data_IF_893473478802
#
_entry.id   IF_893473478802
#
_cell.length_a   1.000
_cell.length_b   1.000
_cell.length_c   1.000
_cell.angle_alpha   90.00
_cell.angle_beta   90.00
_cell.angle_gamma   90.00
#
_symmetry.space_group_name_H-M   'P 1'
#
loop_
_entity.id
_entity.type
_entity.pdbx_description
1 polymer ?
#
# COMPACT_ATOMS: atom_id res chain seq x y z
N UNK A 1 5.55 -9.00 -16.67
CA UNK A 1 4.15 -8.31 -16.24
C UNK A 1 4.39 -8.47 -14.78
N UNK A 2 4.41 -7.42 -13.52
CA UNK A 2 4.59 -7.78 -12.17
C UNK A 2 3.75 -7.86 -11.13
N UNK A 3 3.77 -7.85 -10.18
CA UNK A 3 2.57 -7.72 -9.26
C UNK A 3 3.27 -7.02 -7.86
N UNK A 4 2.16 -6.56 -7.33
CA UNK A 4 3.15 -5.59 -5.87
C UNK A 4 1.81 -5.64 -4.97
N UNK A 5 2.43 -6.37 -3.69
CA UNK A 5 1.75 -6.44 -2.75
C UNK A 5 1.49 -5.14 -1.72
N UNK A 6 0.84 -4.54 -1.24
CA UNK A 6 0.94 -3.19 -0.72
C UNK A 6 0.39 -3.21 0.84
N UNK A 7 0.70 -3.04 1.87
CA UNK A 7 -0.20 -2.90 2.88
C UNK A 7 -0.43 -1.67 3.83
N UNK A 8 -1.44 -1.19 3.91
CA UNK A 8 -1.26 0.14 5.74
C UNK A 8 -1.49 -0.46 6.62
N UNK A 9 -0.75 -0.57 7.46
CA UNK A 9 -1.10 -1.63 8.88
C UNK A 9 -1.84 -1.08 9.88
N UNK A 10 -2.43 -1.53 10.48
CA UNK A 10 -3.43 -0.70 11.78
C UNK A 10 -3.24 -1.65 12.96
N UNK A 11 -3.78 -1.66 14.08
CA UNK A 11 -3.48 -2.34 14.89
C UNK A 11 -3.89 -3.73 15.62
N UNK A 12 -5.28 -3.71 14.88
CA UNK A 12 -5.88 -5.08 15.02
C UNK A 12 -6.55 -5.32 13.26
N UNK A 13 -6.47 -4.40 12.43
CA UNK A 13 -7.00 -4.70 11.11
C UNK A 13 -5.99 -3.93 9.80
N UNK A 14 -5.63 -4.33 8.45
CA UNK A 14 -5.23 -3.21 7.72
C UNK A 14 -5.87 -3.80 6.38
N UNK A 15 -5.54 -2.55 6.00
CA UNK A 15 -5.70 -2.14 4.55
C UNK A 15 -4.84 -3.12 3.46
N UNK A 16 -5.19 -4.01 2.66
CA UNK A 16 -4.04 -3.87 1.17
C UNK A 16 -4.46 -3.89 -0.28
N UNK A 17 -3.58 -4.05 -0.84
CA UNK A 17 -4.19 -3.50 -2.40
C UNK A 17 -3.04 -5.01 -3.37
N UNK A 18 -3.57 -5.52 -4.14
CA UNK A 18 -2.47 -6.45 -5.09
C UNK A 18 -3.09 -5.44 -6.49
N UNK A 19 -1.78 -4.83 -7.11
CA UNK A 19 -2.12 -4.30 -8.47
C UNK A 19 -1.16 -4.68 -9.28
N UNK A 20 -1.67 -5.03 -11.08
CA UNK A 20 -0.57 -5.64 -11.43
C UNK A 20 -0.10 -4.35 -12.13
N UNK A 21 1.30 -4.44 -12.83
CA UNK A 21 2.26 -3.66 -13.73
C UNK A 21 2.76 -3.85 -15.07
N UNK A 22 3.00 -3.18 -16.10
CA UNK A 22 3.52 -3.65 -16.77
C UNK A 22 5.38 -3.17 -17.01
N UNK A 23 5.75 -2.61 -15.87
CA UNK A 23 6.86 -1.73 -15.72
C UNK A 23 6.77 -0.75 -15.84
N UNK A 24 5.87 0.01 -16.72
CA UNK A 24 5.27 1.86 -16.93
C UNK A 24 4.67 2.06 -16.73
N UNK A 25 3.54 1.36 -16.10
CA UNK A 25 2.39 1.95 -15.58
C UNK A 25 1.50 0.53 -14.76
N UNK A 26 0.70 0.65 -13.60
CA UNK A 26 -0.18 -0.09 -12.91
C UNK A 26 -1.46 -0.49 -13.62
N UNK A 27 -1.24 -0.82 -14.23
CA UNK A 27 -2.69 -1.53 -15.07
C UNK A 27 -4.30 -1.89 -14.61
N UNK A 28 -3.87 -2.58 -13.46
CA UNK A 28 -5.15 -3.06 -12.76
C UNK A 28 -4.78 -3.37 -11.17
N UNK A 29 -5.93 -3.34 -10.66
CA UNK A 29 -6.11 -3.99 -9.25
C UNK A 29 -6.20 -5.25 -9.49
N UNK A 30 -5.92 -6.01 -8.68
CA UNK A 30 -6.25 -7.69 -8.72
C UNK A 30 -7.08 -7.88 -7.49
N UNK A 31 -6.16 -7.55 -6.55
CA UNK A 31 -7.01 -7.58 -5.24
C UNK A 31 -7.43 -6.53 -4.25
N UNK A 32 -7.93 -6.21 -3.40
CA UNK A 32 -8.06 -5.13 -2.24
C UNK A 32 -9.24 -5.65 -1.49
N UNK A 33 -8.54 -5.18 -0.28
CA UNK A 33 -9.63 -5.38 1.05
C UNK A 33 -9.02 -4.71 2.42
N UNK A 34 -9.58 -5.05 3.58
CA UNK A 34 -9.26 -4.73 4.77
C UNK A 34 -9.38 -5.89 5.53
N UNK A 35 -8.75 -6.80 6.48
CA UNK A 35 -8.79 -7.65 7.09
C UNK A 35 -8.07 -7.46 8.50
N UNK A 36 -8.62 -8.29 9.38
CA UNK A 36 -7.85 -8.85 11.07
C UNK A 36 -6.51 -8.91 10.17
N UNK A 37 -5.86 -8.50 11.33
CA UNK A 37 -4.03 -8.65 10.82
C UNK A 37 -3.60 -9.83 11.21
N UNK A 38 -4.69 -10.92 11.85
CA UNK A 38 -4.38 -12.67 11.00
C UNK A 38 -4.74 -12.99 10.03
N UNK A 39 -5.60 -12.82 9.28
CA UNK A 39 -6.20 -13.35 8.26
C UNK A 39 -4.90 -12.29 7.22
N UNK A 40 -4.48 -10.97 7.48
CA UNK A 40 -3.60 -10.67 6.58
C UNK A 40 -2.71 -11.70 5.55
N UNK A 41 -2.10 -12.47 7.11
CA UNK A 41 -0.56 -13.31 6.69
C UNK A 41 -1.47 -14.30 5.99
N UNK A 42 -2.34 -15.06 5.37
CA UNK A 42 -2.68 -15.78 4.22
C UNK A 42 -2.67 -14.92 2.95
N UNK A 43 -3.11 -13.69 3.16
CA UNK A 43 -3.05 -12.82 1.65
C UNK A 43 -1.79 -12.50 1.48
N UNK A 44 -0.39 -12.49 2.48
CA UNK A 44 0.74 -12.19 2.29
C UNK A 44 1.24 -13.76 1.46
N UNK A 45 1.25 -14.63 2.20
CA UNK A 45 1.30 -15.97 2.09
C UNK A 45 1.05 -16.68 0.06
N UNK A 46 -0.26 -16.34 0.05
CA UNK A 46 -0.83 -16.92 -1.08
C UNK A 46 -0.57 -15.81 -2.13
N UNK A 47 -0.40 -14.72 -2.30
CA UNK A 47 0.26 -13.19 -2.89
C UNK A 47 1.75 -13.79 -3.78
N UNK A 48 2.48 -13.75 -2.48
CA UNK A 48 4.09 -14.06 -2.22
C UNK A 48 4.53 -14.59 -2.78
N UNK A 49 3.51 -16.62 -2.54
CA UNK A 49 3.65 -17.78 -3.02
C UNK A 49 3.43 -17.80 -4.49
N UNK A 50 2.57 -17.29 -4.75
CA UNK A 50 1.80 -17.11 -6.38
C UNK A 50 2.53 -16.09 -7.18
N UNK A 51 2.29 -14.94 -7.23
CA UNK A 51 3.73 -14.33 -8.47
C UNK A 51 3.39 -13.08 -7.48
N UNK A 52 3.42 -12.37 -6.65
CA UNK A 52 3.74 -11.30 -6.47
C UNK A 52 5.38 -11.19 -5.87
N UNK A 53 6.12 -10.32 -7.13
CA UNK A 53 7.38 -10.16 -6.86
C UNK A 53 8.16 -9.29 -5.98
N UNK A 54 6.86 -8.20 -5.53
CA UNK A 54 7.31 -7.17 -5.11
C UNK A 54 6.02 -6.81 -3.74
N UNK A 55 6.59 -6.60 -2.33
CA UNK A 55 6.03 -6.33 -1.19
C UNK A 55 6.15 -5.13 -0.55
N UNK A 56 5.74 -3.97 -0.48
CA UNK A 56 5.59 -2.86 -0.07
C UNK A 56 4.82 -2.46 1.43
N UNK A 57 5.14 -1.81 2.81
CA UNK A 57 4.20 -1.73 3.62
C UNK A 57 4.35 -0.21 4.48
N UNK A 58 3.81 0.56 4.49
CA UNK A 58 3.86 1.72 5.19
C UNK A 58 4.32 1.28 6.57
N UNK A 59 5.66 2.21 6.77
CA UNK A 59 6.21 2.64 8.26
C UNK A 59 5.76 3.63 8.87
N UNK A 60 5.89 3.49 10.22
CA UNK A 60 5.48 4.59 10.98
C UNK A 60 6.99 5.41 11.63
N UNK A 61 6.89 6.73 10.59
CA UNK A 61 8.05 7.22 11.59
C UNK A 61 7.37 8.50 13.13
N UNK A 62 8.75 8.65 13.79
CA UNK A 62 8.77 9.24 14.77
C UNK A 62 8.50 11.19 14.57
N UNK A 63 7.51 11.45 14.85
CA UNK A 63 7.62 12.87 14.94
C UNK A 63 8.28 13.76 16.31
N UNK A 64 8.29 12.94 17.40
CA UNK A 64 8.86 13.96 18.40
C UNK A 64 7.82 13.95 19.44
N UNK A 65 7.04 13.57 19.22
CA UNK A 65 5.71 13.30 19.84
C UNK A 65 5.83 12.10 20.47
N UNK A 66 4.74 12.13 21.99
CA UNK A 66 4.13 10.89 22.73
C UNK A 66 3.23 10.10 21.88
N UNK A 67 3.62 8.88 21.80
CA UNK A 67 2.22 8.26 20.89
C UNK A 67 1.58 6.79 21.87
N UNK A 68 0.75 6.38 21.57
CA UNK A 68 -0.16 5.71 22.16
C UNK A 68 0.20 4.30 22.17
N UNK A 69 -0.82 3.23 22.52
CA UNK A 69 -0.17 2.12 22.80
C UNK A 69 -0.42 0.94 21.17
N UNK A 70 -1.48 1.79 20.66
CA UNK A 70 -1.80 1.98 18.91
C UNK A 70 -1.15 1.80 18.06
N UNK A 71 0.21 2.55 18.42
CA UNK A 71 1.25 2.70 17.79
C UNK A 71 2.37 1.33 18.18
N UNK A 72 2.54 1.59 18.91
CA UNK A 72 3.59 -0.07 19.17
C UNK A 72 2.72 -1.28 18.72
N UNK A 73 1.89 -1.77 19.40
CA UNK A 73 1.08 -2.65 18.45
C UNK A 73 0.47 -2.47 16.91
N UNK A 74 0.72 -1.85 16.32
CA UNK A 74 1.24 -1.53 14.80
C UNK A 74 2.18 -1.60 14.62
N UNK A 75 3.23 -1.64 15.05
CA UNK A 75 4.51 -1.78 14.49
C UNK A 75 5.34 -3.19 15.25
N UNK A 76 4.41 -3.69 16.19
CA UNK A 76 4.74 -4.81 15.75
C UNK A 76 4.25 -6.12 14.68
N UNK A 77 3.28 -5.33 14.65
CA UNK A 77 2.78 -6.23 13.31
C UNK A 77 3.15 -6.18 12.08
N UNK A 78 3.76 -4.66 11.72
CA UNK A 78 4.51 -4.65 10.36
C UNK A 78 5.83 -5.20 10.64
N UNK A 79 6.56 -5.71 11.94
CA UNK A 79 7.50 -6.56 12.13
C UNK A 79 7.30 -8.15 11.68
N UNK A 80 6.06 -8.53 11.74
CA UNK A 80 5.23 -9.82 11.76
C UNK A 80 5.04 -10.01 10.50
N UNK A 81 4.21 -8.99 9.62
CA UNK A 81 4.27 -8.96 8.67
C UNK A 81 5.47 -9.33 7.57
N UNK A 82 6.50 -8.40 7.50
CA UNK A 82 8.12 -8.20 7.12
C UNK A 82 8.69 -9.52 7.04
N UNK A 83 8.52 -10.02 8.58
CA UNK A 83 8.96 -11.49 8.49
C UNK A 83 7.94 -12.63 7.93
N UNK A 84 6.96 -12.43 7.63
CA UNK A 84 5.79 -13.78 6.91
C UNK A 84 6.66 -13.42 5.41
N UNK A 85 6.30 -12.14 4.99
CA UNK A 85 7.22 -12.01 3.43
C UNK A 85 8.65 -12.42 3.64
N UNK A 86 9.36 -12.41 4.21
CA UNK A 86 10.75 -12.95 4.13
C UNK A 86 11.15 -14.23 4.02
N UNK A 87 9.95 -14.89 4.82
CA UNK A 87 9.90 -16.66 4.90
C UNK A 87 9.38 -16.93 3.63
N UNK A 88 8.21 -15.97 2.64
CA UNK A 88 8.15 -16.35 1.57
C UNK A 88 8.79 -16.14 0.74
N UNK A 89 9.75 -15.81 0.80
CA UNK A 89 10.65 -15.18 -0.49
C UNK A 89 10.52 -13.91 -0.90
N UNK A 90 10.22 -12.73 -0.07
CA UNK A 90 10.00 -11.48 -0.75
C UNK A 90 11.21 -10.88 0.21
N UNK A 91 11.43 -9.77 -0.24
CA UNK A 91 12.20 -8.61 0.17
C UNK A 91 11.45 -7.40 1.07
N UNK A 92 10.88 -7.43 1.70
CA UNK A 92 9.81 -6.18 2.20
C UNK A 92 10.64 -4.55 2.35
N UNK A 93 9.68 -3.79 1.97
CA UNK A 93 10.72 -2.45 1.66
C UNK A 93 9.11 -1.78 2.60
N UNK A 94 9.34 -0.75 3.08
CA UNK A 94 9.34 -0.09 3.87
C UNK A 94 8.81 1.40 3.21
N UNK A 95 7.84 1.91 3.18
CA UNK A 95 7.29 3.43 2.34
C UNK A 95 7.11 4.31 3.55
N UNK A 96 7.61 5.47 3.84
CA UNK A 96 7.20 6.37 4.73
C UNK A 96 5.67 7.55 4.19
N UNK A 97 4.88 7.65 4.90
CA UNK A 97 4.09 8.62 4.57
C UNK A 97 4.48 9.68 4.35
N UNK A 98 5.45 10.40 4.31
CA UNK A 98 6.23 11.35 3.83
C UNK A 98 6.33 11.36 2.51
N UNK A 99 7.12 9.63 2.11
CA UNK A 99 7.58 9.82 0.65
C UNK A 99 6.42 9.34 -0.40
N UNK A 100 4.96 8.80 0.31
CA UNK A 100 3.57 9.25 -0.45
C UNK A 100 3.48 10.22 -0.86
N UNK A 101 3.65 11.33 0.03
CA UNK A 101 3.15 12.93 -0.01
C UNK A 101 3.86 13.57 -0.89
N UNK A 102 5.43 13.36 -1.50
CA UNK A 102 6.16 13.43 -1.94
C UNK A 102 5.85 13.30 -3.77
N UNK A 103 6.02 11.81 -3.97
CA UNK A 103 5.96 11.14 -5.03
C UNK A 103 4.54 11.24 -5.41
N UNK A 104 3.22 11.30 -4.72
CA UNK A 104 1.92 11.36 -5.48
C UNK A 104 1.80 13.10 -5.69
N UNK A 105 1.62 13.75 -4.55
CA UNK A 105 1.58 14.93 -4.54
C UNK A 105 2.32 16.22 -4.95
N UNK A 106 3.65 16.00 -4.44
CA UNK A 106 5.00 16.53 -4.71
C UNK A 106 5.14 17.74 -3.39
N UNK A 107 4.36 17.57 -2.36
CA UNK A 107 4.05 18.68 -1.46
C UNK A 107 4.01 17.50 0.05
N UNK A 108 5.04 18.19 0.85
CA UNK A 108 4.78 17.58 2.69
C UNK A 108 3.46 17.84 2.94
N UNK A 109 2.97 19.14 3.10
CA UNK A 109 1.68 19.15 3.49
C UNK A 109 0.61 18.46 3.24
N UNK A 110 0.73 17.95 2.72
CA UNK A 110 -0.61 16.95 1.42
C UNK A 110 -1.48 16.13 2.77
N UNK A 111 -2.68 16.24 2.85
CA UNK A 111 -3.17 15.53 3.38
C UNK A 111 -4.32 14.23 2.72
N UNK A 112 -4.45 13.19 3.31
CA UNK A 112 -5.16 12.16 2.44
C UNK A 112 -6.05 12.22 1.58
N UNK A 113 -7.22 13.37 1.24
CA UNK A 113 -7.27 14.09 0.51
C UNK A 113 -6.86 14.63 -0.61
N UNK A 114 -5.84 14.95 -0.16
CA UNK A 114 -4.70 15.15 -1.53
C UNK A 114 -4.74 14.04 -2.68
N UNK A 115 -4.16 13.01 -1.37
CA UNK A 115 -3.20 11.49 -2.09
C UNK A 115 -4.42 11.26 -2.85
N UNK A 116 -5.71 10.75 -2.19
CA UNK A 116 -6.52 10.18 -2.94
C UNK A 116 -7.20 11.02 -4.40
N UNK A 117 -7.39 12.18 -4.44
CA UNK A 117 -7.27 12.79 -5.68
C UNK A 117 -6.09 12.78 -6.66
N UNK A 118 -5.19 12.85 -5.93
CA UNK A 118 -4.02 12.38 -7.20
C UNK A 118 -3.75 10.91 -7.66
N UNK A 119 -3.82 10.27 -6.98
CA UNK A 119 -4.34 8.70 -7.51
C UNK A 119 -5.75 8.69 -8.40
N UNK A 120 -6.86 9.30 -7.98
CA UNK A 120 -8.20 9.34 -9.17
C UNK A 120 -7.22 9.86 -10.45
N UNK A 121 -6.63 11.05 -10.21
CA UNK A 121 -6.15 11.83 -11.48
C UNK A 121 -5.52 11.14 -12.02
N UNK A 122 -4.67 10.25 -11.83
CA UNK A 122 -3.75 9.13 -12.24
C UNK A 122 -4.40 8.21 -13.05
N UNK A 123 -5.08 7.17 -12.37
CA UNK A 123 -5.71 6.33 -12.45
C UNK A 123 -7.57 6.06 -13.28
N UNK A 124 -8.05 7.39 -12.75
CA UNK A 124 -9.28 7.75 -12.90
C UNK A 124 -10.79 7.21 -11.67
N UNK A 125 -11.68 6.88 -11.85
CA UNK A 125 -12.63 7.30 -11.04
C UNK A 125 -12.98 6.15 -10.42
N UNK A 126 -14.02 6.00 -8.93
CA UNK A 126 -14.43 5.03 -8.41
C UNK A 126 -15.13 4.44 -9.68
N UNK A 127 -16.17 5.33 -9.84
CA UNK A 127 -17.44 4.37 -10.88
C UNK A 127 -18.76 4.17 -9.96
N UNK A 128 -19.32 3.59 -10.69
CA UNK A 128 -20.77 2.86 -9.97
C UNK A 128 -21.07 1.11 -10.11
N UNK A 129 -21.66 0.68 -9.55
CA UNK A 129 -22.09 -0.61 -9.68
C UNK A 129 -22.24 -1.27 -10.74
N UNK A 130 -22.89 0.05 -12.14
CA UNK A 130 -23.13 -0.67 -13.85
C UNK A 130 -21.94 -0.15 -14.14
N UNK A 131 -21.23 1.02 -14.02
CA UNK A 131 -19.92 1.04 -14.78
C UNK A 131 -18.80 1.43 -13.66
N UNK A 132 -18.04 0.66 -13.13
CA UNK A 132 -17.15 0.26 -12.56
C UNK A 132 -15.97 0.84 -12.89
N UNK A 133 -15.55 2.35 -11.65
CA UNK A 133 -14.02 2.57 -12.66
C UNK A 133 -13.08 1.81 -11.77
N UNK A 134 -11.80 2.20 -11.75
CA UNK A 134 -10.71 1.59 -11.29
C UNK A 134 -10.61 1.49 -10.11
N UNK A 135 -11.07 2.59 -9.21
CA UNK A 135 -11.16 2.10 -7.96
C UNK A 135 -12.11 1.88 -6.84
N UNK A 136 -13.17 1.24 -8.28
CA UNK A 136 -14.72 0.70 -7.71
C UNK A 136 -14.18 -0.62 -6.80
N UNK A 137 -14.93 -0.12 -5.30
CA UNK A 137 -14.83 -0.71 -4.25
C UNK A 137 -13.91 -0.09 -2.73
N UNK A 138 -13.28 0.77 -3.28
CA UNK A 138 -12.08 1.63 -2.55
C UNK A 138 -12.48 1.66 -0.82
N UNK A 139 -12.30 1.71 -0.09
CA UNK A 139 -12.33 2.12 1.09
C UNK A 139 -11.59 2.71 2.11
N UNK A 140 -11.72 3.30 2.84
CA UNK A 140 -10.19 4.66 3.37
C UNK A 140 -9.26 3.97 3.23
N UNK A 141 -9.26 2.32 4.09
CA UNK A 141 -7.51 2.03 4.35
C UNK A 141 -7.24 1.44 2.77
N UNK A 142 -7.71 1.27 1.81
CA UNK A 142 -7.70 0.40 1.02
C UNK A 142 -6.58 1.92 -0.34
N UNK A 143 -7.23 3.13 -0.13
CA UNK A 143 -7.26 3.89 -0.58
C UNK A 143 -5.46 4.12 -0.03
N UNK A 144 -5.19 4.24 1.14
CA UNK A 144 -3.26 3.99 1.79
C UNK A 144 -2.84 2.96 1.56
N UNK A 145 -3.31 1.78 0.84
CA UNK A 145 -2.68 0.46 0.64
C UNK A 145 -2.45 0.80 -0.54
N UNK A 146 -3.35 1.75 -1.64
CA UNK A 146 -2.58 1.83 -2.93
C UNK A 146 -1.65 3.15 -2.97
N UNK A 147 -1.96 3.63 -2.15
CA UNK A 147 -0.56 5.16 -1.99
C UNK A 147 0.88 4.40 -2.15
N UNK A 148 0.80 3.38 -0.59
CA UNK A 148 2.09 2.90 -0.55
C UNK A 148 2.17 1.89 -1.82
N UNK A 149 1.56 1.26 -2.87
CA UNK A 149 1.84 0.82 -4.00
C UNK A 149 2.20 1.46 -5.05
N UNK A 150 1.90 2.46 -5.21
CA UNK A 150 2.15 3.32 -6.40
C UNK A 150 3.19 4.00 -5.77
N UNK A 151 3.69 4.79 -4.97
CA UNK A 151 4.78 5.20 -4.43
C UNK A 151 5.92 4.26 -5.01
N UNK A 152 5.57 2.73 -4.08
CA UNK A 152 6.52 2.03 -4.39
C UNK A 152 6.95 1.68 -5.54
N UNK A 153 5.91 1.85 -6.32
CA UNK A 153 6.31 1.67 -7.84
C UNK A 153 6.74 2.49 -8.66
N UNK A 154 6.61 4.14 -8.26
CA UNK A 154 7.48 4.94 -8.64
C UNK A 154 8.78 5.54 -8.32
N UNK A 155 9.03 4.93 -7.11
CA UNK A 155 10.54 5.25 -6.80
C UNK A 155 11.51 3.81 -7.20
N UNK A 156 11.04 2.47 -7.13
CA UNK A 156 11.57 1.54 -6.94
C UNK A 156 11.51 0.83 -8.63
N UNK A 157 10.33 0.66 -9.18
CA UNK A 157 9.90 0.09 -10.77
C UNK A 157 10.25 0.85 -11.74
N UNK A 158 10.12 2.30 -11.41
CA UNK A 158 10.34 3.18 -12.42
C UNK A 158 11.66 4.34 -12.06
N UNK A 159 12.11 3.78 -11.08
CA UNK A 159 13.21 4.62 -10.94
C UNK A 159 13.08 6.25 -10.73
N UNK A 160 12.02 6.70 -10.39
CA UNK A 160 11.92 8.39 -10.18
C UNK A 160 12.48 9.06 -9.14
N UNK A 161 13.15 9.85 -9.56
CA UNK A 161 14.28 9.84 -8.44
C UNK A 161 13.48 11.85 -8.37
N UNK A 162 13.30 12.17 -6.93
CA UNK A 162 12.89 13.69 -6.18
C UNK A 162 13.69 14.64 -6.22
#
# INVERSE_FOLDING_TARGET
>A
MGAILAIDPGNTQSGYVVVEHDGEEIRRVLDVGKLPNEEIRDVLHENIYGNCTDFAIEMIAGMGMAVGQEVFDTCLWIGRFMEFAERDGAEPVKIFRREEKLYLCGCLSAKDKNIRQALIDRYGVVGTKANQGFFYGFAKDMWAAMAVAVTYFDKYIKGVKL
#
